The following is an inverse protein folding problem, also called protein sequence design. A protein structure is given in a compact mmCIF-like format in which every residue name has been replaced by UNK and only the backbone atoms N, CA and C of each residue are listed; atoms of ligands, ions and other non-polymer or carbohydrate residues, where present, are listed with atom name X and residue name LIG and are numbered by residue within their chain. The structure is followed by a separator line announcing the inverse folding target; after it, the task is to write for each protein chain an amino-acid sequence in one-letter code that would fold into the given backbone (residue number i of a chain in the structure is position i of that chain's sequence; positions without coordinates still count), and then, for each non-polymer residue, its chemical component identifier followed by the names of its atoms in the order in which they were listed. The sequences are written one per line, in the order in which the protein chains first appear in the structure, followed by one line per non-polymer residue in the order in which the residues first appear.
data_IF_290658020171
#
_entry.id   IF_290658020171
#
_cell.length_a   1.000
_cell.length_b   1.000
_cell.length_c   1.000
_cell.angle_alpha   90.00
_cell.angle_beta   90.00
_cell.angle_gamma   90.00
#
_symmetry.space_group_name_H-M   'P 1'
#
loop_
_entity.id
_entity.type
_entity.pdbx_description
1 polymer ?
#
# COMPACT_ATOMS: atom_id res chain seq x y z
N UNK A 1 19.89 10.49 -21.43
CA UNK A 1 18.96 9.65 -21.37
C UNK A 1 18.80 9.28 -19.71
N UNK A 2 17.74 9.13 -19.55
CA UNK A 2 17.50 8.71 -17.88
C UNK A 2 17.91 7.26 -17.94
N UNK A 3 18.86 6.94 -16.79
CA UNK A 3 19.45 5.62 -16.61
C UNK A 3 18.68 5.23 -15.27
N UNK A 4 17.59 4.87 -15.41
CA UNK A 4 16.89 4.41 -14.11
C UNK A 4 16.59 2.67 -13.96
N UNK A 5 16.80 2.29 -12.50
CA UNK A 5 16.68 1.12 -12.23
C UNK A 5 14.90 0.75 -11.11
N UNK A 6 14.37 0.32 -11.84
CA UNK A 6 13.05 0.04 -10.70
C UNK A 6 13.29 -1.54 -10.25
N UNK A 7 12.75 -1.61 -8.92
CA UNK A 7 12.81 -2.84 -7.92
C UNK A 7 11.74 -2.47 -6.78
N UNK A 8 11.59 -3.93 -6.34
CA UNK A 8 10.74 -4.21 -5.59
C UNK A 8 11.44 -4.40 -4.03
N UNK A 9 11.61 -4.20 -3.09
CA UNK A 9 11.99 -4.43 -2.31
C UNK A 9 11.41 -3.91 -0.48
N UNK A 10 11.62 -4.50 0.38
CA UNK A 10 11.33 -4.63 1.57
C UNK A 10 12.04 -3.35 2.39
N UNK A 11 11.20 -2.38 2.87
CA UNK A 11 12.32 -1.79 3.84
C UNK A 11 12.32 -2.10 5.29
N UNK A 12 13.05 -2.72 5.65
CA UNK A 12 13.74 -3.02 6.80
C UNK A 12 14.51 -2.07 7.57
N UNK A 13 13.88 -1.60 9.05
CA UNK A 13 14.36 -0.86 10.07
C UNK A 13 14.91 0.29 9.23
N UNK A 14 13.92 1.18 8.16
CA UNK A 14 14.08 2.35 7.79
C UNK A 14 14.84 2.12 6.42
N UNK A 15 15.82 0.97 6.37
CA UNK A 15 16.73 0.77 5.38
C UNK A 15 16.23 0.00 4.31
N UNK A 16 16.15 0.38 2.95
CA UNK A 16 15.86 -0.12 1.64
C UNK A 16 17.64 -0.58 1.10
N UNK A 17 17.75 -2.09 1.12
CA UNK A 17 18.98 -2.62 0.24
C UNK A 17 18.73 -2.56 -1.01
N UNK A 18 19.97 -2.56 -1.60
CA UNK A 18 19.63 -2.41 -2.97
C UNK A 18 20.28 -4.00 -3.26
N UNK A 19 19.56 -4.45 -4.55
CA UNK A 19 19.97 -6.06 -4.68
C UNK A 19 21.34 -5.80 -5.51
N UNK A 20 21.42 -7.23 -4.84
CA UNK A 20 23.31 -7.54 -6.02
C UNK A 20 23.48 -7.46 -7.71
N UNK A 21 22.03 -7.63 -8.23
CA UNK A 21 22.21 -7.81 -9.75
C UNK A 21 22.34 -6.11 -10.18
N UNK A 22 22.04 -4.58 -8.85
CA UNK A 22 22.11 -3.63 -9.52
C UNK A 22 23.45 -2.76 -8.76
N UNK A 23 23.77 -3.48 -7.90
CA UNK A 23 24.96 -2.78 -7.52
C UNK A 23 26.16 -2.71 -7.85
N UNK A 24 26.51 -2.82 -9.50
CA UNK A 24 27.36 -2.87 -10.28
C UNK A 24 27.04 -1.11 -11.29
N UNK A 25 25.44 -0.88 -10.83
CA UNK A 25 25.28 0.29 -11.41
C UNK A 25 25.15 1.29 -10.73
N UNK A 26 24.50 0.87 -9.20
CA UNK A 26 24.23 1.60 -8.08
C UNK A 26 25.65 1.77 -7.13
N UNK A 27 26.98 2.37 -8.49
CA UNK A 27 28.18 2.29 -6.77
C UNK A 27 28.10 2.47 -5.67
N UNK A 28 28.85 2.02 -4.73
CA UNK A 28 29.20 3.07 -3.41
C UNK A 28 29.73 4.80 -3.96
N UNK A 29 29.34 5.85 -3.55
CA UNK A 29 29.96 7.16 -4.00
C UNK A 29 28.83 7.63 -5.01
N UNK A 30 27.92 7.25 -5.50
CA UNK A 30 27.11 7.68 -6.75
C UNK A 30 26.20 8.39 -6.15
N UNK A 31 25.80 9.85 -6.66
CA UNK A 31 24.49 10.68 -6.07
C UNK A 31 23.53 10.22 -7.06
N UNK A 32 22.55 10.17 -6.39
CA UNK A 32 21.21 9.39 -6.91
C UNK A 32 19.93 10.26 -6.50
N UNK A 33 18.84 10.62 -7.83
CA UNK A 33 17.42 10.94 -7.42
C UNK A 33 17.01 9.07 -6.50
N UNK A 34 16.05 9.07 -5.62
CA UNK A 34 15.37 8.24 -5.50
C UNK A 34 13.92 8.28 -5.35
N UNK A 35 13.24 7.26 -5.67
CA UNK A 35 11.99 7.65 -5.94
C UNK A 35 11.15 6.58 -4.75
N UNK A 36 10.52 6.73 -4.09
CA UNK A 36 9.73 5.36 -3.24
C UNK A 36 8.35 5.69 -3.86
N UNK A 37 7.95 4.33 -3.87
CA UNK A 37 6.15 4.38 -4.08
C UNK A 37 5.64 3.33 -3.20
N UNK A 38 5.12 4.01 -2.06
CA UNK A 38 4.03 3.18 -0.99
C UNK A 38 3.08 2.31 -2.02
N UNK A 39 3.20 0.94 -1.57
CA UNK A 39 2.16 -0.14 -2.03
C UNK A 39 1.40 0.46 -0.74
N UNK A 40 -0.02 0.69 -0.85
CA UNK A 40 -0.90 0.51 0.18
C UNK A 40 -1.33 -1.06 0.37
N UNK A 41 -1.01 -1.40 1.83
CA UNK A 41 -2.03 -2.30 2.23
C UNK A 41 -3.13 -2.81 1.80
N UNK A 42 -3.17 -3.43 0.41
CA UNK A 42 -4.55 -3.70 -0.01
C UNK A 42 -5.29 -4.79 0.98
N UNK A 43 -6.32 -3.62 1.61
CA UNK A 43 -7.57 -4.30 2.58
C UNK A 43 -8.02 -5.50 1.88
N UNK A 44 -7.76 -6.68 3.06
CA UNK A 44 -8.07 -8.25 2.19
C UNK A 44 -9.81 -7.75 1.53
N UNK A 45 -9.53 -8.21 0.10
CA UNK A 45 -11.06 -8.13 -0.37
C UNK A 45 -11.32 -9.56 -0.37
N UNK A 46 -10.88 -10.67 0.58
CA UNK A 46 -11.55 -11.68 1.03
C UNK A 46 -11.99 -11.87 2.49
N UNK A 47 -12.56 -13.17 2.89
CA UNK A 47 -12.76 -12.76 4.23
C UNK A 47 -14.27 -12.58 5.06
N UNK A 48 -14.62 -13.02 5.69
CA UNK A 48 -16.12 -12.58 6.02
C UNK A 48 -16.25 -11.09 6.32
N UNK A 49 -15.43 -10.46 6.79
CA UNK A 49 -15.03 -9.06 6.73
C UNK A 49 -15.44 -8.41 5.98
N UNK A 50 -14.96 -8.29 4.66
CA UNK A 50 -14.71 -8.00 3.60
C UNK A 50 -16.46 -8.09 3.01
N UNK A 51 -16.57 -9.58 3.08
CA UNK A 51 -18.03 -9.85 2.49
C UNK A 51 -19.38 -9.08 3.22
N UNK A 52 -19.08 -8.61 4.44
CA UNK A 52 -19.93 -7.40 5.18
C UNK A 52 -19.62 -6.61 5.01
N UNK A 53 -18.87 -6.01 4.61
CA UNK A 53 -18.72 -4.67 4.33
C UNK A 53 -19.03 -4.24 2.71
N UNK A 54 -19.21 -4.64 2.03
CA UNK A 54 -19.61 -4.76 0.77
C UNK A 54 -21.24 -5.49 0.94
N UNK A 55 -21.79 -6.34 1.66
CA UNK A 55 -23.11 -6.75 1.66
C UNK A 55 -23.43 -6.33 3.43
N UNK A 56 -23.80 -5.98 3.97
CA UNK A 56 -24.24 -5.56 5.31
C UNK A 56 -25.48 -6.56 5.41
N UNK A 57 -25.40 -7.23 6.80
CA UNK A 57 -26.42 -7.79 6.77
C UNK A 57 -27.77 -7.01 7.43
N UNK A 58 -28.79 -7.30 6.77
CA UNK A 58 -30.16 -5.96 7.67
C UNK A 58 -30.54 -6.89 8.29
N UNK A 59 -31.06 -6.12 9.83
CA UNK A 59 -31.36 -6.54 10.79
C UNK A 59 -32.47 -5.74 10.74
N UNK A 60 -33.66 -6.32 10.86
CA UNK A 60 -35.22 -5.56 11.24
C UNK A 60 -34.87 -4.62 12.36
N UNK A 61 -35.23 -3.75 12.04
CA UNK A 61 -35.54 -2.23 13.17
C UNK A 61 -33.87 -1.69 13.52
N UNK A 62 -32.93 -2.29 12.91
CA UNK A 62 -31.45 -1.06 12.68
C UNK A 62 -31.78 -0.73 11.43
N UNK A 63 -31.93 1.16 11.19
CA UNK A 63 -31.44 1.85 9.97
C UNK A 63 -30.16 1.77 9.70
N UNK A 64 -30.10 1.40 8.34
CA UNK A 64 -28.28 1.66 8.07
C UNK A 64 -28.32 3.05 7.34
N UNK A 65 -27.89 3.80 7.93
CA UNK A 65 -27.02 4.95 7.79
C UNK A 65 -25.99 4.58 6.66
N UNK A 66 -26.06 5.48 5.80
CA UNK A 66 -24.74 6.09 4.74
C UNK A 66 -23.10 6.88 5.60
N UNK A 67 -23.01 6.70 5.06
CA UNK A 67 -21.53 7.62 5.78
C UNK A 67 -21.54 9.23 5.82
N UNK A 68 -22.56 10.01 5.15
CA UNK A 68 -22.16 11.15 5.27
C UNK A 68 -23.64 11.62 6.54
N UNK A 69 -24.57 10.60 6.71
CA UNK A 69 -25.59 10.66 7.61
C UNK A 69 -24.85 10.53 8.74
N UNK A 70 -23.48 9.51 8.94
CA UNK A 70 -23.38 9.23 10.48
C UNK A 70 -22.30 10.90 10.47
N UNK A 71 -21.34 10.98 9.48
CA UNK A 71 -20.26 12.29 9.44
C UNK A 71 -21.28 13.83 10.61
N UNK A 72 -22.70 13.28 10.24
CA UNK A 72 -23.68 14.68 10.95
C UNK A 72 -24.57 14.10 12.37
N UNK A 73 -24.11 13.08 12.65
CA UNK A 73 -24.44 12.90 14.32
C UNK A 73 -22.99 13.43 15.38
#
# INVERSE_FOLDING_TARGET
MLNAVEFKAKIKQGIIEIPEEYQQDLREDSEVQVIVIKQNKKISTTGIIAQLTQNPVAVKGIRQLNREEIHQL
#
